data_IF_295476248253
#
_entry.id   IF_295476248253
#
_cell.length_a   1.000
_cell.length_b   1.000
_cell.length_c   1.000
_cell.angle_alpha   90.00
_cell.angle_beta   90.00
_cell.angle_gamma   90.00
#
_symmetry.space_group_name_H-M   'P 1'
#
loop_
_entity.id
_entity.type
_entity.pdbx_description
1 polymer ?
#
# COMPACT_ATOMS: atom_id res chain seq x y z
N UNK A 1 -9.09 -15.60 12.62
CA UNK A 1 -9.21 -14.83 11.34
C UNK A 1 -10.30 -13.88 10.58
N UNK A 2 -9.97 -13.14 10.04
CA UNK A 2 -10.70 -11.43 10.51
C UNK A 2 -12.09 -11.61 8.88
N UNK A 3 -13.20 -11.45 9.34
CA UNK A 3 -14.42 -11.54 9.17
C UNK A 3 -14.97 -10.19 8.57
N UNK A 4 -16.15 -10.10 8.08
CA UNK A 4 -16.45 -9.05 7.75
C UNK A 4 -17.65 -7.75 8.47
N UNK A 5 -17.83 -8.32 9.39
CA UNK A 5 -18.15 -8.00 10.89
C UNK A 5 -17.20 -7.31 11.56
N UNK A 6 -15.86 -7.90 11.67
CA UNK A 6 -14.48 -7.10 12.29
C UNK A 6 -14.39 -5.85 11.67
N UNK A 7 -14.51 -5.96 10.27
CA UNK A 7 -14.28 -4.52 9.58
C UNK A 7 -15.25 -3.67 9.91
N UNK A 8 -16.37 -4.02 10.05
CA UNK A 8 -17.68 -3.18 10.23
C UNK A 8 -17.40 -2.61 11.90
N UNK A 9 -17.19 -3.46 12.91
CA UNK A 9 -17.49 -3.09 14.44
C UNK A 9 -16.18 -2.55 14.39
N UNK A 10 -14.79 -2.27 13.88
CA UNK A 10 -14.08 -1.09 13.35
C UNK A 10 -14.67 0.22 13.12
N UNK A 11 -15.14 -0.31 11.89
CA UNK A 11 -15.48 1.35 11.36
C UNK A 11 -17.02 1.94 12.21
N UNK A 12 -17.56 1.23 12.46
CA UNK A 12 -18.62 1.50 13.67
C UNK A 12 -18.46 2.52 14.45
N UNK A 13 -16.95 1.93 15.81
CA UNK A 13 -16.85 2.45 16.70
C UNK A 13 -16.05 3.69 15.88
N UNK A 14 -16.15 4.20 14.89
CA UNK A 14 -15.35 5.14 14.53
C UNK A 14 -16.05 6.47 14.19
N UNK A 15 -17.78 6.24 13.79
CA UNK A 15 -18.71 7.21 13.64
C UNK A 15 -18.67 8.00 15.15
N UNK A 16 -18.48 9.71 14.00
CA UNK A 16 -18.38 10.46 15.29
C UNK A 16 -17.02 11.28 14.85
N UNK A 17 -16.03 10.65 14.98
CA UNK A 17 -14.91 11.02 14.99
C UNK A 17 -14.71 12.19 13.95
N UNK A 18 -14.21 13.44 14.28
CA UNK A 18 -13.95 14.57 13.43
C UNK A 18 -12.34 15.07 13.44
N UNK A 19 -11.95 15.31 12.57
CA UNK A 19 -10.38 15.90 12.06
C UNK A 19 -10.34 16.79 13.25
N UNK A 20 -11.83 17.23 12.86
CA UNK A 20 -11.05 19.16 13.71
C UNK A 20 -11.19 18.94 15.40
N UNK A 21 -11.53 18.00 15.63
CA UNK A 21 -11.28 17.55 17.43
C UNK A 21 -10.44 16.66 17.27
N UNK A 22 -9.65 16.13 16.60
CA UNK A 22 -8.34 15.45 16.19
C UNK A 22 -7.30 16.55 17.41
N UNK A 23 -6.78 16.31 18.69
CA UNK A 23 -5.60 17.23 18.76
C UNK A 23 -4.22 16.79 18.40
N UNK A 24 -3.72 15.89 17.45
CA UNK A 24 -2.32 15.99 16.85
C UNK A 24 -2.71 16.46 15.47
N UNK A 25 -2.02 16.75 15.21
CA UNK A 25 -1.71 16.92 13.51
C UNK A 25 -2.62 15.81 12.31
N UNK A 26 -2.78 16.04 11.58
CA UNK A 26 -3.87 15.75 10.40
C UNK A 26 -4.94 14.59 11.28
N UNK A 27 -4.90 13.31 10.82
CA UNK A 27 -5.96 12.75 11.18
C UNK A 27 -4.99 11.10 12.16
N UNK A 28 -5.69 10.79 12.89
CA UNK A 28 -5.32 9.38 13.57
C UNK A 28 -5.02 8.30 12.09
N UNK A 29 -5.80 8.21 10.98
CA UNK A 29 -5.40 7.41 10.15
C UNK A 29 -4.50 8.40 9.15
N UNK A 30 -4.33 9.16 9.09
CA UNK A 30 -3.45 9.96 8.22
C UNK A 30 -1.72 9.82 9.07
N UNK A 31 -1.70 9.69 9.86
CA UNK A 31 -0.72 9.38 11.29
C UNK A 31 -0.40 7.78 11.01
N UNK A 32 -1.41 7.13 10.97
CA UNK A 32 -0.73 5.48 11.07
C UNK A 32 -0.31 5.51 9.54
N UNK A 33 -0.72 5.67 8.42
CA UNK A 33 -0.42 5.55 6.85
C UNK A 33 0.64 6.36 6.73
N UNK A 34 0.80 7.28 7.49
CA UNK A 34 2.36 7.91 7.60
C UNK A 34 3.67 7.01 8.06
N UNK A 35 3.14 6.55 9.13
CA UNK A 35 3.92 5.48 9.63
C UNK A 35 4.54 4.59 8.58
N UNK A 36 4.44 4.28 7.52
CA UNK A 36 4.81 3.32 6.27
C UNK A 36 5.01 4.07 5.20
N UNK A 37 4.23 5.40 4.90
CA UNK A 37 4.38 5.92 3.35
C UNK A 37 4.74 7.01 3.58
N UNK A 38 5.19 8.17 4.70
CA UNK A 38 5.54 9.25 4.30
C UNK A 38 4.91 10.19 5.57
N UNK A 39 6.17 11.46 6.10
CA UNK A 39 5.38 11.98 7.28
C UNK A 39 3.88 12.86 5.97
N UNK A 40 4.09 13.19 5.07
CA UNK A 40 2.88 14.28 4.61
C UNK A 40 1.59 13.23 5.11
N UNK A 41 1.08 12.80 4.37
CA UNK A 41 0.42 11.68 5.04
C UNK A 41 -0.33 11.84 6.83
N UNK A 42 0.17 12.50 7.70
CA UNK A 42 -0.30 13.08 8.40
C UNK A 42 -0.63 14.66 8.91
N UNK A 43 -0.76 15.16 7.71
CA UNK A 43 -0.20 16.62 8.00
C UNK A 43 -2.15 17.06 7.80
N UNK A 44 -2.34 17.88 8.46
CA UNK A 44 -3.57 19.07 8.48
C UNK A 44 -3.74 18.63 6.69
N UNK A 45 -5.03 19.28 5.96
CA UNK A 45 -6.31 19.27 5.06
C UNK A 45 -5.79 18.10 4.55
N UNK A 46 -4.80 17.14 4.58
CA UNK A 46 -5.09 15.52 3.80
C UNK A 46 -6.47 15.07 3.76
N UNK A 47 -6.67 14.67 2.76
CA UNK A 47 -8.03 13.95 2.62
C UNK A 47 -8.22 12.40 3.30
N UNK A 48 -8.46 11.46 3.70
CA UNK A 48 -8.25 10.67 4.65
C UNK A 48 -9.00 9.88 3.98
N UNK A 49 -10.27 9.83 3.01
CA UNK A 49 -11.29 8.34 2.99
C UNK A 49 -10.42 6.89 2.70
N UNK A 50 -9.54 7.10 1.85
CA UNK A 50 -8.81 5.89 1.95
C UNK A 50 -7.68 5.13 2.77
N UNK A 51 -6.88 5.86 3.55
CA UNK A 51 -6.23 6.14 4.86
C UNK A 51 -7.14 5.45 6.02
N UNK A 52 -8.60 6.27 5.77
CA UNK A 52 -9.34 5.35 6.76
C UNK A 52 -9.68 3.74 6.49
N UNK A 53 -10.32 3.94 5.42
CA UNK A 53 -10.64 2.07 4.65
C UNK A 53 -9.08 1.39 5.16
N UNK A 54 -8.23 2.00 4.61
CA UNK A 54 -6.57 1.37 4.80
C UNK A 54 -6.90 1.00 6.34
N UNK A 55 -6.78 1.99 7.01
CA UNK A 55 -6.91 1.73 8.79
C UNK A 55 -7.91 0.85 9.13
N UNK A 56 -8.90 0.62 8.77
CA UNK A 56 -10.23 -0.11 9.05
C UNK A 56 -9.84 -1.85 9.06
N UNK A 57 -8.95 -1.92 7.65
CA UNK A 57 -8.35 -3.28 7.57
C UNK A 57 -7.50 -4.12 8.44
N UNK A 58 -6.37 -3.13 8.64
CA UNK A 58 -5.44 -3.43 9.65
C UNK A 58 -5.44 -3.33 10.76
N UNK A 59 -6.72 -2.66 11.30
CA UNK A 59 -6.86 -2.61 12.65
C UNK A 59 -7.77 -3.77 13.04
N UNK A 60 -8.55 -4.50 12.15
CA UNK A 60 -9.14 -5.36 12.05
C UNK A 60 -8.07 -6.53 12.18
N UNK A 61 -6.67 -6.36 12.00
CA UNK A 61 -5.63 -7.94 11.66
C UNK A 61 -5.88 -8.30 10.27
N UNK A 62 -6.36 -7.51 9.04
CA UNK A 62 -6.18 -7.90 8.10
C UNK A 62 -5.65 -6.78 7.31
N UNK A 63 -4.81 -7.33 6.02
CA UNK A 63 -4.24 -6.04 5.20
C UNK A 63 -5.11 -5.70 3.87
N UNK A 64 -5.58 -4.28 3.88
CA UNK A 64 -6.79 -4.14 2.67
C UNK A 64 -6.23 -4.89 1.24
N UNK A 65 -7.15 -5.34 0.58
CA UNK A 65 -6.71 -6.23 -0.57
C UNK A 65 -6.50 -5.08 -1.93
N UNK A 66 -5.18 -5.38 -2.06
CA UNK A 66 -4.09 -4.69 -3.02
C UNK A 66 -3.57 -3.65 -2.49
N UNK A 67 -3.42 -4.21 -1.18
CA UNK A 67 -1.64 -3.31 -0.27
C UNK A 67 -2.57 -2.17 0.05
N UNK A 68 -2.38 -1.20 0.60
CA UNK A 68 -2.73 0.14 1.49
C UNK A 68 -2.68 0.97 0.07
N UNK A 69 -3.48 1.87 0.49
CA UNK A 69 -3.54 2.73 -0.43
C UNK A 69 -4.36 4.41 -0.02
N UNK A 70 -4.10 5.36 -0.65
CA UNK A 70 -4.63 6.64 -0.03
C UNK A 70 -5.36 7.68 -1.10
N UNK A 71 -5.45 6.88 -2.17
CA UNK A 71 -5.97 6.87 -3.73
C UNK A 71 -6.89 6.37 -4.41
N UNK A 72 -8.08 6.87 -4.93
CA UNK A 72 -9.19 6.01 -4.89
C UNK A 72 -8.87 5.11 -6.93
N UNK A 73 -8.67 6.11 -7.31
CA UNK A 73 -8.12 4.94 -8.38
C UNK A 73 -7.40 4.11 -8.34
N UNK A 74 -6.22 4.36 -7.72
CA UNK A 74 -5.26 3.04 -7.10
C UNK A 74 -5.41 2.32 -6.65
N UNK A 75 -6.75 2.63 -5.19
CA UNK A 75 -7.01 1.63 -4.71
C UNK A 75 -8.10 0.29 -5.76
N UNK A 76 -9.00 1.27 -6.90
CA UNK A 76 -9.77 0.19 -7.47
C UNK A 76 -8.77 -0.55 -8.36
N UNK A 77 -7.42 -0.33 -9.42
CA UNK A 77 -6.86 -0.51 -10.00
C UNK A 77 -6.22 -1.46 -9.77
N UNK A 78 -5.96 -1.88 -7.44
CA UNK A 78 -5.87 -2.80 -6.70
C UNK A 78 -6.21 -3.98 -6.91
N UNK A 79 -7.29 -3.66 -6.30
CA UNK A 79 -8.42 -4.58 -5.98
C UNK A 79 -9.32 -5.70 -7.57
N UNK A 80 -8.88 -4.65 -8.73
CA UNK A 80 -9.12 -5.10 -9.87
C UNK A 80 -8.26 -6.26 -10.18
N UNK A 81 -7.18 -5.67 -10.15
CA UNK A 81 -6.11 -6.63 -10.06
C UNK A 81 -6.42 -7.75 -8.94
N UNK A 82 -6.62 -7.83 -8.29
CA UNK A 82 -7.03 -8.71 -7.20
C UNK A 82 -8.31 -9.67 -7.60
N UNK A 83 -8.86 -9.92 -8.91
CA UNK A 83 -10.27 -9.72 -9.30
C UNK A 83 -11.05 -10.07 -8.34
N UNK A 84 -11.32 -8.75 -7.42
CA UNK A 84 -12.19 -8.93 -6.28
C UNK A 84 -13.85 -7.96 -6.68
N UNK A 85 -13.59 -7.34 -7.53
CA UNK A 85 -14.80 -6.65 -8.31
C UNK A 85 -15.85 -7.49 -8.40
N UNK A 86 -17.77 -6.66 -7.67
CA UNK A 86 -18.35 -7.65 -8.09
C UNK A 86 -19.25 -6.60 -8.30
N UNK A 87 -20.48 -7.39 -9.29
CA UNK A 87 -21.50 -6.43 -9.60
C UNK A 87 -21.91 -5.60 -8.42
N UNK A 88 -22.10 -3.81 -8.20
CA UNK A 88 -22.30 -3.18 -7.77
C UNK A 88 -23.87 -3.59 -6.79
N UNK A 89 -25.24 -4.01 -7.79
CA UNK A 89 -25.87 -4.43 -7.03
C UNK A 89 -26.04 -5.44 -5.82
N UNK A 90 -24.87 -6.41 -6.58
CA UNK A 90 -24.89 -7.70 -5.55
C UNK A 90 -24.04 -7.32 -4.15
N UNK A 91 -23.78 -5.60 -3.59
CA UNK A 91 -22.77 -5.29 -2.70
C UNK A 91 -23.46 -6.26 -1.00
N UNK A 92 -22.17 -6.70 -0.46
CA UNK A 92 -22.54 -7.43 0.99
C UNK A 92 -22.10 -6.19 1.87
N UNK A 93 -22.47 -6.77 3.24
CA UNK A 93 -22.19 -6.09 4.42
C UNK A 93 -20.20 -6.67 4.33
N UNK A 94 -19.11 -5.60 4.46
CA UNK A 94 -18.01 -5.68 4.47
C UNK A 94 -17.28 -5.31 2.88
N UNK A 95 -17.92 -5.61 2.05
CA UNK A 95 -17.48 -4.65 1.03
C UNK A 95 -16.90 -3.52 0.81
N UNK A 96 -15.92 -3.72 0.25
CA UNK A 96 -15.04 -1.82 0.11
C UNK A 96 -16.41 -1.05 -1.42
N UNK A 97 -16.81 -0.09 -1.33
CA UNK A 97 -17.45 0.60 -2.51
C UNK A 97 -16.83 1.36 -2.27
N UNK A 98 -16.73 2.41 -3.77
CA UNK A 98 -16.50 3.44 -4.52
C UNK A 98 -17.23 4.23 -4.64
N UNK A 99 -16.44 5.83 -4.94
CA UNK A 99 -18.44 6.50 -5.14
C UNK A 99 -17.59 7.33 -6.62
N UNK A 100 -18.19 8.16 -7.77
CA UNK A 100 -18.14 8.91 -8.49
C UNK A 100 -19.33 9.82 -8.28
N UNK A 101 -18.77 11.41 -8.49
CA UNK A 101 -20.22 12.26 -8.27
C UNK A 101 -20.64 13.01 -9.25
N UNK A 102 -19.02 13.20 -10.42
CA UNK A 102 -18.72 14.27 -11.36
C UNK A 102 -18.84 13.24 -12.57
N UNK A 103 -18.94 11.97 -12.93
CA UNK A 103 -18.68 11.05 -14.05
C UNK A 103 -17.64 11.33 -14.73
N UNK A 104 -16.24 11.20 -13.95
CA UNK A 104 -15.21 11.56 -13.79
C UNK A 104 -14.31 10.17 -13.41
N UNK A 105 -13.34 10.06 -12.82
CA UNK A 105 -12.54 9.00 -11.72
C UNK A 105 -13.23 9.13 -10.51
N UNK A 106 -13.05 7.80 -9.66
CA UNK A 106 -13.28 7.64 -8.08
C UNK A 106 -13.02 8.76 -7.31
N UNK A 107 -14.10 9.49 -6.84
CA UNK A 107 -13.79 11.01 -5.49
C UNK A 107 -13.75 10.25 -4.15
N UNK A 108 -14.28 8.56 -4.12
CA UNK A 108 -14.91 8.79 -2.91
C UNK A 108 -14.48 7.22 -2.41
N UNK A 109 -14.64 6.69 -0.88
CA UNK A 109 -14.75 5.07 -0.66
C UNK A 109 -15.32 4.68 0.58
N UNK A 110 -15.60 3.95 0.90
CA UNK A 110 -16.20 3.44 2.20
C UNK A 110 -16.29 1.77 2.69
N UNK A 111 -16.90 1.44 3.09
CA UNK A 111 -17.56 0.15 3.67
C UNK A 111 -18.88 0.28 3.69
N UNK A 112 -19.55 -0.77 2.65
CA UNK A 112 -21.03 -1.01 2.83
C UNK A 112 -21.12 -2.13 3.95
N UNK A 113 -21.79 -1.32 5.00
CA UNK A 113 -22.57 -1.73 6.42
C UNK A 113 -23.61 -2.88 6.10
N UNK A 114 -25.00 -2.29 5.15
CA UNK A 114 -25.61 -2.87 4.43
C UNK A 114 -26.37 -2.96 2.93
N UNK A 115 -26.46 -3.41 2.61
CA UNK A 115 -27.40 -3.46 1.26
C UNK A 115 -29.14 -3.49 0.94
N UNK A 116 -29.36 -2.27 0.75
CA UNK A 116 -31.00 -2.17 1.23
C UNK A 116 -31.83 -2.77 -0.48
N UNK A 117 -31.00 -2.99 -1.07
CA UNK A 117 -31.64 -2.92 -2.38
C UNK A 117 -31.79 -1.99 -3.17
N UNK A 118 -32.15 -0.85 -2.88
CA UNK A 118 -32.41 0.68 -3.13
C UNK A 118 -31.25 1.59 -3.29
N UNK A 119 -30.42 1.26 -2.14
CA UNK A 119 -29.28 2.09 -1.64
C UNK A 119 -28.73 1.25 -0.83
N UNK A 120 -27.23 1.64 -0.87
CA UNK A 120 -26.57 1.14 0.44
C UNK A 120 -26.22 2.03 1.10
N UNK A 121 -26.49 1.57 2.69
CA UNK A 121 -25.67 1.76 3.91
C UNK A 121 -24.26 1.89 3.87
N UNK A 122 -23.31 2.58 3.69
CA UNK A 122 -22.20 2.53 4.08
C UNK A 122 -20.90 3.31 5.34
N UNK A 123 -20.26 3.38 6.06
CA UNK A 123 -19.55 4.19 6.56
C UNK A 123 -18.03 4.79 6.25
N UNK A 124 -18.01 6.09 5.82
CA UNK A 124 -17.19 6.71 5.39
C UNK A 124 -16.47 7.44 6.18
N UNK A 125 -14.94 7.61 5.58
CA UNK A 125 -14.33 8.28 6.28
C UNK A 125 -13.99 9.59 5.69
N UNK A 126 -14.04 10.89 6.09
CA UNK A 126 -13.68 12.21 5.28
C UNK A 126 -15.13 12.65 4.59
N UNK A 127 -16.07 12.43 5.07
CA UNK A 127 -17.61 12.94 5.14
C UNK A 127 -18.19 13.43 6.05
N UNK A 128 -19.47 14.10 5.94
CA UNK A 128 -20.24 15.07 6.29
C UNK A 128 -21.15 14.49 7.64
N UNK A 129 -20.77 15.34 8.87
CA UNK A 129 -21.51 14.57 9.63
C UNK A 129 -22.29 15.51 10.54
N UNK A 130 -23.46 15.07 10.66
CA UNK A 130 -23.99 16.75 11.59
C UNK A 130 -24.03 18.05 11.17
N UNK A 131 -23.71 18.16 9.68
CA UNK A 131 -23.77 19.17 8.86
C UNK A 131 -21.83 19.73 9.18
N UNK A 132 -20.91 18.68 9.92
CA UNK A 132 -19.80 18.74 10.20
C UNK A 132 -18.98 17.94 8.80
N UNK A 133 -17.85 18.92 8.10
CA UNK A 133 -17.18 18.29 6.98
C UNK A 133 -16.12 17.44 8.38
N UNK A 134 -15.24 16.53 7.16
CA UNK A 134 -14.13 15.58 7.56
C UNK A 134 -14.58 14.69 9.05
N UNK A 135 -15.50 14.51 9.01
CA UNK A 135 -15.52 13.34 9.71
C UNK A 135 -15.73 11.94 9.40
N UNK A 136 -16.23 10.69 10.44
CA UNK A 136 -16.66 9.64 10.05
C UNK A 136 -18.09 9.38 10.50
N UNK A 137 -18.79 8.89 9.16
CA UNK A 137 -20.53 8.92 9.00
C UNK A 137 -21.08 8.12 8.92
N UNK A 138 -21.88 7.01 8.72
CA UNK A 138 -23.29 6.54 8.10
C UNK A 138 -23.81 7.22 7.08
N UNK A 139 -23.56 6.96 6.30
CA UNK A 139 -23.55 7.47 5.08
C UNK A 139 -25.21 6.50 3.97
N UNK A 140 -26.09 7.32 3.29
CA UNK A 140 -26.69 6.71 2.32
C UNK A 140 -26.31 6.83 1.11
N UNK A 141 -26.11 5.91 0.21
CA UNK A 141 -25.76 6.16 -1.41
C UNK A 141 -26.57 4.95 -2.43
N UNK A 142 -26.94 6.38 -3.00
CA UNK A 142 -27.96 5.70 -4.15
C UNK A 142 -26.61 5.34 -5.39
N UNK A 143 -27.39 3.95 -6.09
CA UNK A 143 -26.91 3.47 -7.56
C UNK A 143 -25.81 4.43 -8.09
N UNK A 144 -26.78 5.50 -8.70
CA UNK A 144 -26.02 6.78 -9.48
C UNK A 144 -24.75 7.21 -8.70
N UNK A 145 -24.51 7.42 -8.04
CA UNK A 145 -23.17 8.04 -6.81
C UNK A 145 -22.11 6.13 -6.73
N UNK A 146 -22.76 5.17 -7.09
CA UNK A 146 -21.71 4.06 -6.69
C UNK A 146 -21.24 3.44 -7.98
N UNK A 147 -19.87 3.90 -8.66
CA UNK A 147 -18.87 3.37 -9.39
C UNK A 147 -18.36 1.67 -9.68
N UNK A 148 -17.81 1.42 -8.36
CA UNK A 148 -17.01 0.25 -8.07
C UNK A 148 -17.26 -0.35 -6.54
N UNK A 149 -17.34 -1.54 -6.79
CA UNK A 149 -17.64 -2.63 -5.62
C UNK A 149 -16.94 -3.65 -5.49
N UNK A 150 -16.02 -3.82 -4.31
CA UNK A 150 -15.17 -4.88 -4.27
C UNK A 150 -15.30 -5.64 -3.32
N UNK A 151 -15.12 -7.12 -3.22
CA UNK A 151 -15.27 -8.49 -2.19
C UNK A 151 -13.81 -8.67 -1.41
N UNK A 152 -13.75 -8.36 -0.43
CA UNK A 152 -12.20 -8.91 0.24
C UNK A 152 -12.43 -10.42 0.72
N UNK A 153 -11.44 -10.98 0.23
CA UNK A 153 -11.54 -12.66 1.03
C UNK A 153 -11.60 -12.94 2.21
N UNK A 154 -12.61 -12.54 3.00
CA UNK A 154 -12.44 -12.91 4.55
C UNK A 154 -12.92 -14.04 4.90
N UNK A 155 -12.34 -14.59 5.75
CA UNK A 155 -12.66 -16.31 6.44
C UNK A 155 -11.04 -16.90 5.52
N UNK A 156 -10.99 -16.50 4.30
CA UNK A 156 -9.65 -17.04 3.86
C UNK A 156 -8.82 -16.84 4.92
N UNK A 157 -7.49 -17.68 4.92
CA UNK A 157 -5.63 -17.59 4.96
C UNK A 157 -5.71 -16.29 4.13
N UNK A 158 -5.28 -15.10 4.13
CA UNK A 158 -5.04 -14.13 3.44
C UNK A 158 -4.71 -14.76 2.08
N UNK A 159 -5.20 -14.40 0.83
CA UNK A 159 -4.71 -15.29 -0.06
C UNK A 159 -3.53 -15.46 -0.46
N UNK A 160 -2.55 -15.68 0.05
CA UNK A 160 -1.21 -15.44 -0.27
C UNK A 160 -1.47 -15.11 -2.07
N UNK A 161 -0.55 -14.14 -2.19
CA UNK A 161 -0.92 -13.08 -3.28
C UNK A 161 -0.78 -14.31 -4.68
N UNK A 162 -1.73 -14.31 -5.40
CA UNK A 162 -1.85 -15.56 -6.14
C UNK A 162 -0.45 -16.13 -6.68
N UNK A 163 -0.23 -17.26 -6.40
CA UNK A 163 0.90 -17.57 -6.73
C UNK A 163 1.88 -17.20 -8.14
N UNK A 164 2.39 -16.60 -8.58
CA UNK A 164 2.55 -16.03 -9.87
C UNK A 164 3.81 -16.84 -10.25
N UNK A 165 3.37 -17.18 -11.62
CA UNK A 165 4.07 -18.71 -11.70
C UNK A 165 5.58 -18.85 -11.27
N UNK A 166 6.13 -19.93 -10.83
CA UNK A 166 7.30 -20.18 -10.04
C UNK A 166 8.22 -19.43 -10.28
N UNK A 167 8.47 -18.42 -9.77
CA UNK A 167 9.88 -17.10 -10.07
C UNK A 167 9.48 -15.83 -10.54
N UNK A 168 7.97 -15.56 -10.73
CA UNK A 168 8.13 -13.74 -11.39
C UNK A 168 7.08 -13.37 -10.15
N UNK A 169 7.89 -11.87 -9.73
CA UNK A 169 7.56 -10.87 -8.98
C UNK A 169 6.34 -10.09 -9.07
N UNK A 170 5.40 -9.60 -8.60
CA UNK A 170 4.49 -8.90 -8.62
C UNK A 170 5.37 -7.36 -9.30
N UNK A 171 5.28 -6.55 -10.51
CA UNK A 171 5.84 -5.13 -10.39
C UNK A 171 4.66 -4.24 -9.89
N UNK A 172 4.95 -3.96 -8.51
CA UNK A 172 4.32 -3.07 -7.73
C UNK A 172 5.59 -1.59 -7.38
N UNK A 173 6.27 -1.41 -7.38
CA UNK A 173 7.40 -0.25 -7.33
C UNK A 173 7.94 -0.09 -5.54
N UNK A 174 7.56 -1.40 -4.97
CA UNK A 174 7.77 -1.64 -4.02
C UNK A 174 8.94 -3.01 -3.24
N UNK A 175 9.85 -2.66 -3.46
CA UNK A 175 11.57 -3.51 -2.80
C UNK A 175 11.34 -4.41 -1.50
N UNK A 176 10.35 -5.10 -1.74
CA UNK A 176 10.22 -6.01 -0.18
C UNK A 176 11.24 -7.68 -0.22
N UNK A 177 10.69 -8.23 0.25
CA UNK A 177 11.21 -9.50 0.56
C UNK A 177 11.29 -10.57 -0.38
N UNK A 178 9.88 -10.45 -1.31
CA UNK A 178 10.18 -11.01 -2.07
C UNK A 178 11.13 -10.38 -3.46
N UNK A 179 10.86 -9.16 -3.50
CA UNK A 179 11.85 -8.73 -4.73
C UNK A 179 13.14 -9.20 -3.95
N UNK A 180 13.88 -9.03 -2.78
CA UNK A 180 14.87 -9.98 -2.31
C UNK A 180 15.16 -11.04 -2.46
N UNK A 181 14.64 -11.84 -2.26
CA UNK A 181 14.73 -12.75 -2.30
C UNK A 181 14.83 -13.50 -3.92
N UNK A 182 14.27 -13.05 -4.92
CA UNK A 182 14.33 -13.47 -6.19
C UNK A 182 15.60 -12.61 -6.95
N UNK A 183 15.97 -11.40 -6.47
CA UNK A 183 17.78 -10.70 -6.54
C UNK A 183 18.20 -11.62 -6.18
N UNK A 184 18.32 -12.17 -4.40
CA UNK A 184 19.17 -13.14 -4.21
C UNK A 184 19.14 -14.57 -4.66
N UNK A 185 18.10 -14.96 -5.83
CA UNK A 185 17.86 -15.87 -6.44
C UNK A 185 18.90 -16.03 -7.71
N UNK A 186 18.80 -14.43 -8.74
CA UNK A 186 19.40 -14.49 -9.53
C UNK A 186 20.51 -13.88 -9.58
N UNK A 187 21.13 -13.57 -8.01
CA UNK A 187 22.77 -13.11 -7.98
C UNK A 187 23.29 -14.27 -7.53
N UNK A 188 22.75 -15.78 -6.88
CA UNK A 188 23.33 -16.46 -6.60
C UNK A 188 24.16 -16.02 -5.16
N UNK A 189 23.05 -15.71 -4.16
CA UNK A 189 23.44 -15.66 -2.90
C UNK A 189 22.32 -16.39 -1.77
N UNK A 190 22.57 -16.12 -0.67
CA UNK A 190 21.39 -17.07 0.18
C UNK A 190 20.04 -16.36 0.03
N UNK A 191 19.21 -17.14 0.03
CA UNK A 191 17.63 -16.61 -0.79
C UNK A 191 16.81 -16.75 0.59
N UNK A 192 17.37 -15.77 1.86
CA UNK A 192 16.37 -15.44 2.87
C UNK A 192 15.82 -14.31 2.56
N UNK A 193 15.37 -13.43 1.82
CA UNK A 193 14.67 -12.73 1.64
C UNK A 193 14.79 -11.22 2.29
N UNK A 194 15.97 -11.04 2.89
CA UNK A 194 17.26 -9.79 3.41
C UNK A 194 18.29 -9.07 2.74
N UNK A 195 17.94 -8.14 2.80
CA UNK A 195 19.04 -7.36 2.43
C UNK A 195 19.47 -6.81 4.26
N UNK A 196 20.67 -7.32 4.36
CA UNK A 196 21.42 -7.28 6.01
C UNK A 196 22.00 -6.03 5.87
N UNK A 197 21.93 -5.41 7.41
CA UNK A 197 23.25 -4.71 7.64
C UNK A 197 23.47 -3.30 7.08
N UNK A 198 22.34 -2.59 6.23
CA UNK A 198 22.57 -1.00 5.96
C UNK A 198 22.34 0.05 6.37
N UNK A 199 23.65 1.47 6.20
CA UNK A 199 23.28 1.99 6.76
C UNK A 199 22.11 2.96 7.00
N UNK A 200 21.37 3.04 8.62
CA UNK A 200 20.57 4.02 8.49
C UNK A 200 20.18 5.48 7.54
N UNK A 201 20.79 5.81 7.20
CA UNK A 201 21.32 7.12 6.18
C UNK A 201 20.67 6.85 4.97
N UNK A 202 21.35 5.79 4.73
CA UNK A 202 20.95 5.48 3.15
C UNK A 202 20.14 4.90 2.64
N UNK A 203 18.65 4.89 3.65
CA UNK A 203 17.37 4.95 3.28
C UNK A 203 16.50 6.05 2.77
N UNK A 204 17.06 6.65 2.67
CA UNK A 204 16.71 8.37 1.92
C UNK A 204 16.88 8.00 0.37
N UNK A 205 17.33 7.15 0.12
CA UNK A 205 18.20 6.64 -1.39
C UNK A 205 16.82 5.71 -2.06
N UNK A 206 16.50 5.14 -1.16
CA UNK A 206 15.64 3.64 -1.24
C UNK A 206 14.58 4.05 -0.91
N UNK A 207 13.42 5.12 -0.99
CA UNK A 207 11.95 5.38 -0.30
C UNK A 207 10.96 3.90 -0.69
N UNK A 208 11.23 3.26 -1.57
CA UNK A 208 10.64 2.05 -1.71
C UNK A 208 10.91 0.88 -1.69
N UNK A 209 11.77 0.80 -0.36
CA UNK A 209 12.35 -0.13 0.31
C UNK A 209 11.31 -0.91 1.06
N UNK A 210 10.79 -1.54 1.20
CA UNK A 210 9.64 -2.42 2.40
C UNK A 210 10.28 -3.74 3.19
N UNK A 211 9.48 -4.31 3.15
CA UNK A 211 9.84 -5.74 4.04
C UNK A 211 11.32 -6.34 3.59
N UNK A 212 11.98 -6.84 4.51
CA UNK A 212 12.97 -7.52 4.81
C UNK A 212 14.58 -6.95 4.22
N UNK A 213 14.35 -4.98 4.56
CA UNK A 213 15.41 -4.52 4.68
C UNK A 213 15.97 -4.30 5.95
N UNK A 214 16.92 -4.60 6.43
CA UNK A 214 17.70 -4.29 8.18
C UNK A 214 18.07 -3.62 7.70
N UNK A 215 17.54 -2.28 8.76
CA UNK A 215 18.70 -0.72 8.99
C UNK A 215 19.52 -0.91 10.58
N UNK A 216 20.66 -0.93 10.10
CA UNK A 216 21.63 -0.32 11.33
C UNK A 216 21.97 1.03 11.24
N UNK A 217 22.38 1.51 12.82
CA UNK A 217 23.80 2.36 13.07
C UNK A 217 24.69 2.50 11.32
N UNK A 218 24.77 3.75 11.52
CA UNK A 218 26.02 3.78 10.06
C UNK A 218 27.36 3.45 10.70
N UNK A 219 27.25 3.73 11.99
CA UNK A 219 28.93 2.95 12.50
C UNK A 219 28.65 1.12 12.90
N UNK A 220 28.05 0.78 12.42
CA UNK A 220 27.33 -0.70 13.44
C UNK A 220 27.02 -1.50 11.92
N UNK A 221 26.75 -1.09 10.46
CA UNK A 221 26.24 -0.96 9.58
C UNK A 221 28.01 -2.04 9.05
N UNK A 222 27.16 -3.51 8.38
CA UNK A 222 28.45 -4.54 7.82
C UNK A 222 28.02 -4.73 6.30
N UNK A 223 27.16 -4.10 5.96
CA UNK A 223 26.94 -4.33 4.54
C UNK A 223 26.06 -5.63 4.32
N UNK A 224 26.01 -5.88 3.19
CA UNK A 224 25.01 -7.34 2.61
C UNK A 224 25.61 -7.67 1.46
N UNK A 225 26.17 -9.32 1.43
CA UNK A 225 26.69 -9.97 0.76
C UNK A 225 25.53 -10.03 -0.71
N UNK A 226 24.24 -9.88 -0.93
CA UNK A 226 23.23 -9.38 -1.92
C UNK A 226 23.58 -8.23 -2.50
N UNK A 227 23.75 -7.12 -1.83
CA UNK A 227 24.13 -5.63 -2.30
C UNK A 227 25.42 -5.59 -3.02
N UNK A 228 26.53 -6.19 -2.66
CA UNK A 228 27.79 -6.54 -3.20
C UNK A 228 27.88 -7.54 -4.46
N UNK A 229 26.69 -8.50 -4.69
CA UNK A 229 26.63 -9.01 -5.80
C UNK A 229 25.86 -7.88 -6.98
N UNK A 230 24.52 -7.25 -6.50
CA UNK A 230 24.05 -6.32 -6.94
C UNK A 230 25.05 -5.47 -7.51
N UNK A 231 25.90 -4.76 -6.92
CA UNK A 231 26.87 -3.89 -7.45
C UNK A 231 27.51 -4.46 -8.02
N UNK A 232 28.20 -5.77 -8.11
CA UNK A 232 28.87 -6.10 -9.23
C UNK A 232 28.20 -6.29 -10.50
N UNK A 233 26.99 -6.87 -10.38
CA UNK A 233 26.24 -7.04 -11.74
C UNK A 233 25.87 -5.52 -12.35
N UNK A 234 25.69 -4.23 -11.55
CA UNK A 234 25.69 -3.25 -12.35
C UNK A 234 27.06 -2.54 -12.71
N UNK A 235 28.22 -2.74 -12.15
CA UNK A 235 29.53 -2.52 -12.75
C UNK A 235 29.77 -0.96 -11.75
N UNK A 236 29.29 -1.40 -9.99
CA UNK A 236 29.48 -0.17 -9.15
C UNK A 236 31.02 -0.85 -8.28
N UNK A 237 30.97 0.09 -7.56
CA UNK A 237 31.88 -1.40 -6.17
C UNK A 237 31.29 -1.69 -5.50
N UNK A 238 31.40 -2.60 -5.47
CA UNK A 238 30.92 -4.05 -4.39
C UNK A 238 31.12 -3.45 -2.70
N UNK A 239 31.02 -2.65 -2.42
CA UNK A 239 31.36 -2.28 -1.04
C UNK A 239 30.17 -2.85 -0.04
N UNK A 240 28.94 -3.24 -0.39
CA UNK A 240 27.68 -3.95 0.29
C UNK A 240 26.91 -3.03 0.64
N UNK A 241 26.79 -1.79 0.65
CA UNK A 241 26.07 -0.92 0.96
C UNK A 241 25.20 -0.57 -0.10
N UNK A 242 24.01 -0.16 -0.14
CA UNK A 242 22.54 0.62 -1.14
C UNK A 242 23.02 1.96 -0.71
N UNK A 243 23.14 2.35 -1.83
CA UNK A 243 23.41 4.21 -1.53
C UNK A 243 22.92 4.94 -2.79
N UNK A 244 23.15 6.44 -2.64
CA UNK A 244 23.00 7.20 -4.15
C UNK A 244 23.67 6.74 -5.21
N UNK A 245 25.35 6.49 -4.73
CA UNK A 245 26.05 5.85 -6.39
C UNK A 245 25.19 4.48 -6.66
N UNK A 246 24.92 3.32 -5.86
CA UNK A 246 24.61 2.43 -5.94
C UNK A 246 23.22 2.31 -7.29
N UNK A 247 22.57 3.52 -6.62
CA UNK A 247 21.48 3.67 -7.11
C UNK A 247 21.30 4.30 -8.65
N UNK A 248 21.70 5.21 -9.00
CA UNK A 248 22.62 5.80 -10.13
C UNK A 248 22.67 4.58 -10.88
N UNK A 249 23.64 4.09 -10.53
CA UNK A 249 24.12 3.08 -11.33
C UNK A 249 23.28 2.09 -11.98
N UNK A 250 22.63 1.70 -10.32
CA UNK A 250 20.98 0.79 -11.09
C UNK A 250 19.92 1.46 -12.14
N UNK A 251 19.62 2.71 -11.58
CA UNK A 251 19.22 3.28 -12.71
C UNK A 251 19.42 3.67 -14.06
N UNK A 252 20.73 3.92 -14.48
CA UNK A 252 21.49 3.40 -15.54
C UNK A 252 21.38 2.07 -16.47
N UNK A 253 22.03 1.59 -15.28
CA UNK A 253 21.57 -0.27 -15.72
C UNK A 253 20.26 -0.70 -16.33
N UNK A 254 19.26 0.08 -15.87
CA UNK A 254 17.76 -0.48 -16.25
C UNK A 254 17.13 0.96 -17.42
N UNK A 255 18.34 1.68 -17.85
CA UNK A 255 17.51 2.57 -18.61
C UNK A 255 16.62 3.53 -18.45
N UNK A 256 16.74 3.97 -17.15
CA UNK A 256 15.42 4.94 -16.18
C UNK A 256 16.08 6.15 -16.12
N UNK A 257 15.67 7.24 -15.74
CA UNK A 257 16.14 8.63 -15.11
C UNK A 257 17.07 8.41 -13.99
N UNK A 258 17.99 8.71 -14.14
CA UNK A 258 19.57 8.29 -12.98
C UNK A 258 18.89 9.61 -12.14
N UNK A 259 18.27 9.56 -11.19
CA UNK A 259 17.92 10.72 -10.32
C UNK A 259 18.49 10.33 -9.23
N UNK A 260 19.09 8.85 -8.47
CA UNK A 260 19.88 9.12 -7.35
C UNK A 260 19.05 8.59 -6.57
N UNK A 261 17.61 8.44 -6.64
CA UNK A 261 16.52 8.09 -5.87
C UNK A 261 15.33 6.79 -6.24
N UNK A 262 16.01 5.43 -5.75
CA UNK A 262 15.32 4.20 -5.81
C UNK A 262 13.53 4.43 -5.17
N UNK A 263 13.40 5.35 -6.02
CA UNK A 263 11.49 5.55 -6.49
C UNK A 263 11.35 4.48 -6.49
N UNK A 264 9.29 4.47 -6.92
CA UNK A 264 8.77 3.55 -7.64
C UNK A 264 9.14 3.32 -9.00
N UNK A 265 9.69 3.69 -9.76
CA UNK A 265 9.53 3.60 -10.77
C UNK A 265 11.30 2.74 -11.30
N UNK A 266 12.52 3.16 -10.88
CA UNK A 266 13.53 2.31 -10.76
C UNK A 266 12.97 0.81 -9.89
N UNK A 267 12.38 1.24 -8.83
CA UNK A 267 12.46 -0.21 -7.98
C UNK A 267 11.19 -1.01 -9.28
N UNK A 268 10.23 -0.28 -9.91
CA UNK A 268 9.58 -1.33 -10.64
C UNK A 268 10.17 -1.74 -11.93
N UNK A 269 11.01 -1.05 -12.72
CA UNK A 269 12.01 -1.48 -13.62
C UNK A 269 13.07 -2.75 -13.25
N UNK A 270 13.19 -2.36 -11.73
CA UNK A 270 14.50 -3.15 -11.28
C UNK A 270 13.50 -4.80 -10.83
N UNK A 271 12.49 -4.96 -10.44
CA UNK A 271 11.22 -5.62 -10.20
C UNK A 271 10.79 -6.37 -12.01
N UNK A 272 11.01 -5.04 -12.53
CA UNK A 272 10.43 -6.47 -14.40
C UNK A 272 11.65 -6.92 -14.87
N UNK A 273 13.15 -6.51 -14.39
CA UNK A 273 14.31 -6.91 -14.93
C UNK A 273 14.13 -8.37 -14.74
N UNK A 274 13.84 -8.18 -13.06
CA UNK A 274 14.09 -9.61 -12.48
C UNK A 274 13.26 -10.99 -12.81
N UNK A 275 12.40 -10.23 -13.12
CA UNK A 275 11.12 -11.18 -13.80
C UNK A 275 11.89 -12.20 -14.93
N UNK A 276 12.58 -11.28 -15.86
CA UNK A 276 12.91 -12.01 -17.14
C UNK A 276 14.79 -12.81 -16.95
N UNK A 277 15.13 -12.79 -15.36
CA UNK A 277 16.28 -13.49 -15.26
C UNK A 277 16.12 -14.69 -14.20
#
# INVERSE_FOLDING_TARGET
MVVANDILRVAAGEIGYSRWNDAQSGTKYGRDYATRHGAWYGSNGVSYCAMFVTWLFRRAGMDVPGGDFAYCPYGIAQMRRAGLEVNKYNARPGDIVFFDWDGGVSDHVGVVELNKGGYLQTIEGNTSYRGKTGSVARKIRYWGNVCNVFRPRYGAPAPAARPAPVGSLTVDGWFGAQSIRKLQAVMGTPQDGVISSQPSSNRAWVPNASTGWEWAANRHAKGSVVIQAWQRKIGAAPDGFIGHGTVRATQKFLGVAQDGYAGKITMSAWQTWLNQH
#
